data_IF_286013555798
#
_entry.id   IF_286013555798
#
_cell.length_a   1.000
_cell.length_b   1.000
_cell.length_c   1.000
_cell.angle_alpha   90.00
_cell.angle_beta   90.00
_cell.angle_gamma   90.00
#
_symmetry.space_group_name_H-M   'P 1'
#
loop_
_entity.id
_entity.type
_entity.pdbx_description
1 polymer ?
#
# COMPACT_ATOMS: atom_id res chain seq x y z
N UNK A 1 -22.16 92.87 21.42
CA UNK A 1 -22.60 91.64 22.25
C UNK A 1 -22.43 90.80 21.12
N UNK A 2 -21.67 89.42 21.76
CA UNK A 2 -21.35 88.58 21.15
C UNK A 2 -20.07 88.67 20.14
N UNK A 3 -18.45 88.01 20.19
CA UNK A 3 -17.81 87.33 20.46
C UNK A 3 -17.48 85.97 19.79
N UNK A 4 -16.12 85.75 19.87
CA UNK A 4 -15.03 84.80 19.31
C UNK A 4 -14.46 84.35 18.10
N UNK A 5 -13.91 84.21 17.68
CA UNK A 5 -12.21 83.86 18.57
C UNK A 5 -11.08 83.00 17.19
N UNK A 6 -10.52 84.14 17.06
CA UNK A 6 -9.46 82.96 15.84
C UNK A 6 -8.78 81.97 16.84
N UNK A 7 -8.51 80.82 16.29
CA UNK A 7 -7.35 80.11 16.88
C UNK A 7 -6.79 79.42 15.29
N UNK A 8 -5.97 79.02 15.64
CA UNK A 8 -4.22 78.90 14.50
C UNK A 8 -4.34 77.27 14.73
N UNK A 9 -4.05 77.12 13.41
CA UNK A 9 -4.30 75.35 13.28
C UNK A 9 -2.37 75.08 12.98
N UNK A 10 -1.79 74.37 13.33
CA UNK A 10 -0.39 73.97 13.35
C UNK A 10 -0.33 73.16 12.53
N UNK A 11 0.82 72.96 11.54
CA UNK A 11 0.68 71.83 11.08
C UNK A 11 2.10 70.86 11.58
N UNK A 12 1.78 69.73 11.61
CA UNK A 12 2.81 68.44 12.19
C UNK A 12 2.75 67.34 10.91
N UNK A 13 3.70 67.79 10.47
CA UNK A 13 4.44 66.43 9.30
C UNK A 13 4.85 64.97 9.98
N UNK A 14 4.33 64.10 9.71
CA UNK A 14 4.47 62.68 10.28
C UNK A 14 5.17 62.26 8.98
N UNK A 15 6.44 61.71 9.36
CA UNK A 15 6.91 60.36 9.22
C UNK A 15 6.65 59.34 9.21
N UNK A 16 6.29 58.50 8.38
CA UNK A 16 6.08 56.92 8.70
C UNK A 16 7.33 56.07 8.69
N UNK A 17 7.18 55.10 9.50
CA UNK A 17 8.43 54.34 9.74
C UNK A 17 8.05 52.82 8.38
N UNK A 18 8.61 52.23 7.18
CA UNK A 18 8.62 51.28 6.94
C UNK A 18 9.10 50.02 7.48
N UNK A 19 7.81 49.46 7.76
CA UNK A 19 8.60 48.03 9.03
C UNK A 19 8.00 46.96 7.27
N UNK A 20 9.54 46.67 7.05
CA UNK A 20 9.60 45.02 6.20
C UNK A 20 8.87 43.91 6.67
N UNK A 21 7.88 43.79 6.00
CA UNK A 21 6.76 42.55 6.45
C UNK A 21 8.04 40.90 6.21
N UNK A 22 9.21 40.78 6.51
CA UNK A 22 9.60 39.32 6.17
C UNK A 22 8.50 38.54 6.46
N UNK A 23 7.79 38.01 4.87
CA UNK A 23 7.04 36.57 5.07
C UNK A 23 8.02 35.49 5.04
N UNK A 24 7.64 34.45 6.26
CA UNK A 24 8.27 32.95 6.05
C UNK A 24 8.60 32.36 4.47
N UNK A 25 9.65 32.34 3.83
CA UNK A 25 9.16 31.59 2.78
C UNK A 25 8.89 29.93 3.18
N UNK A 26 7.72 29.49 2.39
CA UNK A 26 7.23 28.54 1.86
C UNK A 26 8.29 27.41 2.09
N UNK A 27 8.72 26.83 2.86
CA UNK A 27 9.79 25.69 2.09
C UNK A 27 9.03 24.51 1.59
N UNK A 28 9.06 24.21 0.26
CA UNK A 28 8.76 22.83 -0.51
C UNK A 28 9.01 22.12 0.45
N UNK A 29 8.05 21.34 1.00
CA UNK A 29 7.82 20.06 1.79
C UNK A 29 9.31 19.15 1.88
N UNK A 30 9.86 19.35 2.78
CA UNK A 30 10.92 17.68 2.48
C UNK A 30 9.88 17.04 3.09
N UNK A 31 9.92 16.17 2.24
CA UNK A 31 9.35 14.66 2.57
C UNK A 31 10.02 14.00 4.12
N UNK A 32 8.97 14.02 4.79
CA UNK A 32 9.89 13.52 6.03
C UNK A 32 10.26 12.17 5.92
N UNK A 33 11.74 12.21 5.97
CA UNK A 33 12.18 10.57 6.04
C UNK A 33 11.30 9.86 6.76
N UNK A 34 11.07 8.30 6.13
CA UNK A 34 10.39 7.36 6.60
C UNK A 34 10.99 7.21 8.15
N UNK A 35 10.47 7.63 9.09
CA UNK A 35 11.30 7.35 10.46
C UNK A 35 11.19 5.69 10.68
N UNK A 36 12.44 4.94 10.72
CA UNK A 36 12.30 3.82 10.77
C UNK A 36 12.71 3.57 12.46
N UNK A 37 12.52 2.46 12.90
CA UNK A 37 13.05 1.76 14.10
C UNK A 37 15.18 1.71 14.19
N UNK A 38 15.62 1.98 15.28
CA UNK A 38 16.94 1.81 15.22
C UNK A 38 17.51 0.10 14.59
N UNK A 39 16.22 -0.59 14.83
CA UNK A 39 16.25 -2.19 14.15
C UNK A 39 15.14 -2.49 13.57
N UNK A 40 15.00 -2.63 12.08
CA UNK A 40 14.00 -2.91 11.45
C UNK A 40 13.91 -4.61 11.93
N UNK A 41 14.62 -5.84 12.26
CA UNK A 41 14.45 -6.98 12.42
C UNK A 41 14.78 -7.79 11.10
N UNK A 42 14.56 -9.16 11.12
CA UNK A 42 14.14 -10.10 10.03
C UNK A 42 13.21 -10.78 10.14
N UNK A 43 12.70 -11.19 9.52
CA UNK A 43 11.72 -12.18 9.06
C UNK A 43 11.93 -13.85 9.39
N UNK A 44 11.92 -14.36 10.52
CA UNK A 44 12.08 -15.38 11.04
C UNK A 44 11.58 -16.56 10.33
N UNK A 45 10.18 -16.50 9.93
CA UNK A 45 9.60 -17.49 9.60
C UNK A 45 8.69 -17.22 8.56
N UNK A 46 8.67 -17.72 7.48
CA UNK A 46 7.68 -17.34 6.30
C UNK A 46 6.75 -18.77 5.88
N UNK A 47 5.55 -18.91 5.61
CA UNK A 47 4.48 -19.99 5.02
C UNK A 47 3.37 -19.55 4.30
N UNK A 48 3.20 -20.09 3.54
CA UNK A 48 2.32 -19.63 2.60
C UNK A 48 1.34 -21.15 2.03
N UNK A 49 0.06 -20.43 1.36
CA UNK A 49 -0.87 -21.73 1.09
C UNK A 49 -1.88 -20.91 0.68
N UNK A 50 -2.82 -21.50 -0.21
CA UNK A 50 -3.60 -21.25 -1.50
C UNK A 50 -3.74 -21.86 -2.63
N UNK A 51 -4.75 -21.88 -3.40
CA UNK A 51 -4.78 -22.79 -4.79
C UNK A 51 -3.62 -22.33 -5.57
N UNK A 52 -3.28 -20.97 -5.57
CA UNK A 52 -2.41 -20.31 -6.60
C UNK A 52 -0.83 -20.34 -6.01
N UNK A 53 -0.52 -20.95 -4.81
CA UNK A 53 0.27 -21.48 -3.93
C UNK A 53 0.30 -22.37 -3.24
N UNK A 54 0.74 -23.59 -4.06
CA UNK A 54 0.56 -24.90 -2.56
C UNK A 54 2.04 -25.16 -1.36
N UNK A 55 0.54 -24.82 -0.21
CA UNK A 55 1.79 -25.13 0.80
C UNK A 55 2.92 -26.71 0.27
N UNK A 56 4.14 -26.23 1.10
CA UNK A 56 5.02 -27.32 0.35
C UNK A 56 5.51 -27.52 -0.46
N UNK A 57 5.26 -26.72 -1.82
CA UNK A 57 5.87 -26.86 -2.83
C UNK A 57 6.95 -25.86 -3.02
N UNK A 58 7.34 -25.37 -4.39
CA UNK A 58 8.47 -24.43 -4.12
C UNK A 58 7.90 -22.94 -5.26
N UNK A 59 6.28 -22.90 -5.41
CA UNK A 59 5.68 -22.35 -5.68
C UNK A 59 5.91 -20.94 -5.38
N UNK A 60 6.74 -19.96 -4.60
CA UNK A 60 6.93 -19.59 -4.10
C UNK A 60 8.63 -18.42 -3.55
N UNK A 61 8.87 -17.75 -4.25
CA UNK A 61 10.49 -17.50 -3.70
C UNK A 61 10.29 -16.16 -3.16
N UNK A 62 10.77 -15.79 -1.76
CA UNK A 62 10.71 -14.75 -0.90
C UNK A 62 12.33 -13.94 -1.17
N UNK A 63 12.20 -12.59 -1.63
CA UNK A 63 13.32 -11.82 -0.72
C UNK A 63 13.05 -10.74 -0.52
N UNK A 64 14.03 -9.80 -0.17
CA UNK A 64 14.00 -8.65 1.01
C UNK A 64 13.67 -8.81 2.36
N UNK A 65 13.35 -7.99 2.95
CA UNK A 65 12.51 -7.74 4.63
C UNK A 65 11.89 -7.25 4.81
N UNK A 66 12.06 -6.35 6.17
CA UNK A 66 10.85 -5.96 7.04
C UNK A 66 10.56 -4.55 6.25
N UNK A 67 10.97 -3.47 5.53
CA UNK A 67 10.93 -2.55 4.60
C UNK A 67 10.46 -3.01 3.42
N UNK A 68 10.63 -3.83 2.58
CA UNK A 68 9.74 -4.41 1.59
C UNK A 68 10.03 -5.67 1.47
N UNK A 69 8.92 -6.49 0.72
CA UNK A 69 9.40 -7.44 0.40
C UNK A 69 9.01 -8.56 -0.82
N UNK A 70 10.05 -9.18 -1.68
CA UNK A 70 9.30 -9.70 -2.97
C UNK A 70 9.04 -10.94 -3.18
N UNK A 71 8.03 -11.39 -3.52
CA UNK A 71 7.47 -12.21 -4.07
C UNK A 71 7.84 -13.16 -5.36
N UNK A 72 8.06 -14.00 -5.92
CA UNK A 72 8.11 -14.58 -7.24
C UNK A 72 7.12 -15.74 -7.28
N UNK A 73 6.41 -16.03 -7.99
CA UNK A 73 5.52 -17.11 -7.88
C UNK A 73 5.63 -17.75 -9.28
N UNK A 74 5.85 -19.45 -9.21
CA UNK A 74 5.91 -20.35 -10.31
C UNK A 74 4.85 -20.36 -11.06
N UNK A 75 3.75 -20.59 -10.17
CA UNK A 75 1.88 -21.53 -10.58
C UNK A 75 1.03 -21.15 -9.92
N UNK A 76 0.97 -19.48 -9.95
CA UNK A 76 -0.13 -18.50 -9.78
C UNK A 76 -0.99 -18.10 -10.55
N UNK A 77 -2.01 -18.72 -11.45
CA UNK A 77 -2.55 -18.08 -12.79
C UNK A 77 -3.87 -19.09 -12.66
N UNK A 78 -4.98 -17.66 -12.46
CA UNK A 78 -6.52 -17.95 -12.98
C UNK A 78 -7.00 -17.75 -14.20
N UNK A 79 -7.60 -18.45 -14.74
CA UNK A 79 -7.22 -18.44 -16.24
C UNK A 79 -8.99 -19.14 -16.43
N UNK A 80 -9.78 -19.08 -17.64
CA UNK A 80 -10.72 -19.41 -18.23
C UNK A 80 -10.36 -19.98 -19.73
N UNK A 81 -9.23 -20.03 -20.75
CA UNK A 81 -9.36 -20.08 -22.03
C UNK A 81 -9.14 -21.76 -21.79
N UNK A 82 -8.59 -22.37 -21.15
CA UNK A 82 -8.80 -24.04 -20.99
C UNK A 82 -9.90 -24.56 -19.93
N UNK A 83 -10.51 -25.64 -20.18
CA UNK A 83 -11.25 -26.36 -19.29
C UNK A 83 -10.98 -27.17 -18.61
N UNK A 84 -11.91 -26.97 -17.44
CA UNK A 84 -11.98 -27.13 -15.68
C UNK A 84 -10.57 -26.49 -15.32
N UNK A 85 -9.87 -24.91 -15.91
CA UNK A 85 -9.10 -24.39 -15.08
C UNK A 85 -9.67 -22.95 -13.83
N UNK A 86 -9.45 -22.91 -13.08
CA UNK A 86 -9.92 -22.31 -11.98
C UNK A 86 -10.14 -20.68 -12.15
N UNK A 87 -11.37 -20.29 -12.25
CA UNK A 87 -11.39 -18.81 -12.48
C UNK A 87 -11.14 -17.82 -11.31
N UNK A 88 -11.38 -18.64 -10.14
CA UNK A 88 -10.60 -17.66 -8.53
C UNK A 88 -9.11 -18.14 -7.88
N UNK A 89 -8.22 -17.97 -7.86
CA UNK A 89 -7.02 -18.16 -7.41
C UNK A 89 -6.74 -17.40 -6.50
N UNK A 90 -6.03 -17.78 -5.14
CA UNK A 90 -5.19 -16.83 -4.07
C UNK A 90 -3.86 -17.79 -3.46
N UNK A 91 -3.13 -16.71 -3.45
CA UNK A 91 -2.27 -17.02 -2.44
C UNK A 91 -2.15 -16.41 -1.39
N UNK A 92 -1.67 -17.13 0.16
CA UNK A 92 -1.79 -16.17 1.56
C UNK A 92 -0.17 -16.19 1.57
N UNK A 93 -0.02 -15.26 2.42
CA UNK A 93 1.44 -15.41 2.35
C UNK A 93 1.58 -15.26 4.54
N UNK A 94 2.20 -16.20 5.07
CA UNK A 94 2.08 -15.94 6.54
C UNK A 94 3.32 -15.28 6.53
N UNK A 95 3.55 -14.38 7.92
CA UNK A 95 5.15 -13.45 8.38
C UNK A 95 4.93 -13.46 9.29
N UNK A 96 6.29 -14.36 10.37
CA UNK A 96 6.56 -13.77 11.44
C UNK A 96 8.15 -13.36 11.44
N UNK A 97 8.71 -12.16 12.26
CA UNK A 97 9.72 -11.27 12.28
C UNK A 97 10.06 -11.51 14.19
N UNK A 98 11.20 -11.03 13.69
CA UNK A 98 11.75 -10.73 15.47
C UNK A 98 13.09 -9.58 15.42
N UNK A 99 13.32 -9.18 16.47
CA UNK A 99 14.44 -8.60 16.22
C UNK A 99 14.24 -6.79 16.24
N UNK A 100 12.56 -6.26 16.19
CA UNK A 100 12.18 -5.06 15.62
C UNK A 100 12.25 -4.61 17.30
N UNK A 101 12.64 -3.20 17.11
CA UNK A 101 13.18 -2.23 18.39
C UNK A 101 11.74 -1.90 18.88
N UNK A 102 11.98 -1.91 20.57
CA UNK A 102 11.03 -1.63 21.25
C UNK A 102 10.09 -0.56 21.20
N UNK A 103 8.68 -0.12 21.14
CA UNK A 103 8.12 1.19 21.11
C UNK A 103 7.35 1.52 19.57
N UNK A 104 7.58 0.89 18.55
CA UNK A 104 7.44 0.54 17.50
C UNK A 104 6.36 -0.60 16.91
N UNK A 105 5.55 -0.14 15.88
CA UNK A 105 4.73 -0.57 15.23
C UNK A 105 4.57 -0.92 13.63
N UNK A 106 4.53 -2.20 13.21
CA UNK A 106 4.29 -2.00 11.46
C UNK A 106 3.44 -2.18 10.79
N UNK A 107 2.73 -1.69 9.81
CA UNK A 107 1.70 -1.88 8.79
C UNK A 107 2.11 -2.20 7.56
N UNK A 108 1.42 -2.82 6.76
CA UNK A 108 1.70 -2.25 5.14
C UNK A 108 1.27 -0.97 4.68
N UNK A 109 2.07 -0.77 3.84
CA UNK A 109 2.08 0.99 3.46
C UNK A 109 1.56 0.91 1.52
N UNK A 110 1.95 -0.25 1.09
CA UNK A 110 1.63 -0.39 -0.52
C UNK A 110 1.66 -1.87 -0.90
N UNK A 111 1.11 -2.25 -1.55
CA UNK A 111 1.51 -3.80 -2.41
C UNK A 111 1.16 -3.65 -3.42
N UNK A 112 1.90 -4.22 -4.47
CA UNK A 112 1.89 -4.43 -6.04
C UNK A 112 2.20 -5.81 -6.80
N UNK A 113 1.40 -5.74 -7.72
CA UNK A 113 1.99 -6.97 -8.64
C UNK A 113 2.19 -6.66 -9.85
N UNK A 114 3.18 -7.96 -10.19
CA UNK A 114 3.04 -7.94 -11.90
C UNK A 114 2.92 -9.15 -12.37
N UNK A 115 2.42 -9.18 -13.64
CA UNK A 115 2.42 -10.65 -14.50
C UNK A 115 1.80 -10.47 -15.47
N UNK A 116 1.30 -11.29 -16.48
CA UNK A 116 0.45 -11.54 -17.34
C UNK A 116 -1.01 -11.23 -17.75
N UNK A 117 -1.59 -10.51 -18.60
CA UNK A 117 -2.94 -10.42 -18.77
C UNK A 117 -3.50 -10.52 -20.11
N UNK A 118 -4.21 -12.04 -20.18
CA UNK A 118 -5.17 -11.98 -20.97
C UNK A 118 -6.63 -11.63 -20.88
N UNK A 119 -7.08 -10.60 -21.78
CA UNK A 119 -8.61 -10.55 -21.00
C UNK A 119 -9.44 -10.20 -22.23
N UNK A 120 -9.92 -11.28 -22.79
CA UNK A 120 -11.58 -11.27 -23.66
C UNK A 120 -12.17 -10.04 -23.21
N UNK A 121 -12.96 -9.70 -24.73
CA UNK A 121 -14.45 -8.53 -24.58
C UNK A 121 -15.25 -8.91 -23.60
N UNK A 122 -15.68 -7.79 -23.38
CA UNK A 122 -16.73 -7.79 -22.16
C UNK A 122 -16.17 -8.50 -20.58
N UNK A 123 -14.99 -9.34 -20.94
CA UNK A 123 -14.64 -9.89 -19.32
C UNK A 123 -13.65 -8.72 -18.53
N UNK A 124 -13.52 -9.12 -17.35
CA UNK A 124 -13.24 -8.61 -16.11
C UNK A 124 -12.18 -9.02 -15.28
N UNK A 125 -10.89 -8.94 -14.62
CA UNK A 125 -10.59 -9.51 -13.42
C UNK A 125 -10.93 -8.62 -12.26
N UNK A 126 -11.15 -9.27 -11.12
CA UNK A 126 -11.24 -8.57 -9.96
C UNK A 126 -9.91 -9.37 -9.26
N UNK A 127 -9.30 -8.20 -8.06
CA UNK A 127 -8.32 -8.48 -7.42
C UNK A 127 -8.27 -7.72 -6.25
N UNK A 128 -7.80 -8.34 -4.96
CA UNK A 128 -7.77 -8.38 -3.57
C UNK A 128 -7.19 -8.50 -3.23
N UNK A 129 -6.74 -7.47 -1.88
CA UNK A 129 -5.09 -7.61 -0.97
C UNK A 129 -6.31 -7.90 0.00
N UNK A 130 -6.10 -8.99 1.12
CA UNK A 130 -6.78 -8.81 2.44
C UNK A 130 -6.06 -8.80 3.29
N UNK A 131 -5.43 -8.12 4.43
CA UNK A 131 -4.16 -8.10 5.24
C UNK A 131 -5.06 -8.08 6.88
N UNK A 132 -4.75 -9.21 7.58
CA UNK A 132 -4.64 -9.20 9.25
C UNK A 132 -3.79 -9.71 10.08
N UNK A 133 -3.52 -9.20 11.35
CA UNK A 133 -2.57 -9.95 12.01
C UNK A 133 -3.18 -10.66 12.86
N UNK A 134 -2.75 -12.35 13.03
CA UNK A 134 -3.34 -13.30 13.54
C UNK A 134 -3.98 -12.88 15.23
N UNK A 135 -3.03 -11.95 15.97
CA UNK A 135 -3.25 -11.73 17.04
C UNK A 135 -4.89 -11.01 17.22
N UNK A 136 -5.43 -10.46 15.96
CA UNK A 136 -6.39 -9.65 16.23
C UNK A 136 -7.10 -9.85 14.26
N UNK A 137 -7.20 -11.06 13.84
CA UNK A 137 -7.60 -10.98 12.95
C UNK A 137 -9.57 -10.75 12.20
N UNK A 138 -10.08 -10.63 13.49
CA UNK A 138 -11.36 -9.99 12.93
C UNK A 138 -11.07 -8.41 12.83
N UNK A 139 -10.23 -7.81 12.94
CA UNK A 139 -9.74 -6.46 12.24
C UNK A 139 -8.73 -6.72 10.49
N UNK A 140 -9.10 -6.47 9.53
CA UNK A 140 -9.21 -7.09 8.47
C UNK A 140 -9.11 -5.61 7.31
N UNK A 141 -8.23 -5.48 6.93
CA UNK A 141 -8.05 -4.39 6.17
C UNK A 141 -7.50 -5.43 4.44
N UNK A 142 -9.09 -4.60 3.94
CA UNK A 142 -9.23 -5.11 2.52
C UNK A 142 -8.57 -4.01 1.35
N UNK A 143 -7.79 -4.16 0.37
CA UNK A 143 -7.42 -3.67 -0.58
C UNK A 143 -8.10 -4.32 -2.40
N UNK A 144 -8.52 -3.61 -3.06
CA UNK A 144 -9.24 -4.07 -3.95
C UNK A 144 -9.28 -3.47 -5.12
N UNK A 145 -9.42 -4.35 -6.61
CA UNK A 145 -9.29 -3.06 -7.84
C UNK A 145 -9.99 -4.28 -8.85
N UNK A 146 -10.20 -3.89 -10.23
CA UNK A 146 -10.28 -4.20 -11.31
C UNK A 146 -9.66 -3.77 -12.44
N UNK A 147 -9.72 -4.87 -13.45
CA UNK A 147 -9.18 -4.58 -14.76
C UNK A 147 -10.50 -5.16 -15.87
N UNK A 148 -11.11 -4.10 -16.15
CA UNK A 148 -12.02 -4.26 -17.49
C UNK A 148 -11.38 -4.37 -18.79
N UNK A 149 -12.48 -4.87 -19.81
CA UNK A 149 -11.94 -5.09 -20.87
C UNK A 149 -13.43 -4.40 -21.87
N UNK A 150 -13.97 -3.62 -21.22
CA UNK A 150 -15.33 -2.63 -21.71
C UNK A 150 -15.15 -2.35 -23.21
N UNK A 151 -14.24 -2.53 -24.02
CA UNK A 151 -13.99 -2.02 -25.07
C UNK A 151 -14.03 -2.12 -26.72
N UNK A 152 -15.67 -3.17 -26.42
CA UNK A 152 -15.78 -3.49 -27.59
C UNK A 152 -15.65 -4.73 -28.15
N UNK A 153 -16.73 -5.45 -29.14
CA UNK A 153 -16.72 -6.93 -29.34
C UNK A 153 -14.90 -7.25 -30.74
N UNK A 154 -14.49 -8.01 -30.33
CA UNK A 154 -13.51 -8.39 -30.64
C UNK A 154 -12.11 -8.02 -30.03
N UNK A 155 -12.08 -6.84 -29.03
CA UNK A 155 -10.72 -6.49 -28.38
C UNK A 155 -10.41 -7.62 -27.42
N UNK A 156 -9.05 -8.41 -27.61
CA UNK A 156 -8.55 -8.85 -26.76
C UNK A 156 -7.40 -7.86 -25.92
N UNK A 157 -7.09 -7.57 -24.77
CA UNK A 157 -6.13 -7.52 -24.07
C UNK A 157 -4.89 -8.16 -23.80
N UNK A 158 -3.98 -8.01 -24.08
CA UNK A 158 -2.98 -9.45 -23.94
C UNK A 158 -1.64 -8.30 -23.95
N UNK A 159 -1.51 -7.85 -22.72
CA UNK A 159 0.12 -7.49 -22.41
C UNK A 159 0.22 -7.76 -20.99
N UNK A 160 2.00 -6.81 -20.47
CA UNK A 160 2.32 -7.54 -18.95
C UNK A 160 1.06 -6.18 -18.54
N UNK A 161 0.97 -6.24 -16.99
CA UNK A 161 0.54 -5.56 -15.98
C UNK A 161 1.12 -5.44 -14.87
N UNK A 162 0.66 -4.16 -14.27
CA UNK A 162 0.98 -3.96 -12.73
C UNK A 162 -0.11 -3.51 -12.04
N UNK A 163 -0.71 -4.01 -11.60
CA UNK A 163 -1.53 -3.37 -10.29
C UNK A 163 -1.06 -3.00 -9.13
N UNK A 164 -1.77 -1.53 -8.27
CA UNK A 164 -0.82 -1.06 -7.23
C UNK A 164 -1.93 -0.69 -6.42
N UNK A 165 -1.71 -1.04 -4.68
CA UNK A 165 -2.39 -0.74 -3.74
C UNK A 165 -2.15 0.17 -2.57
N UNK A 166 -2.59 1.45 -2.62
CA UNK A 166 -1.88 2.01 -1.39
C UNK A 166 -2.88 1.92 -0.17
N UNK A 167 -2.20 1.95 0.57
CA UNK A 167 -2.81 1.71 2.54
C UNK A 167 -2.97 3.54 3.06
N UNK A 168 -4.16 3.53 2.67
CA UNK A 168 -5.06 4.88 3.11
C UNK A 168 -4.69 4.62 5.09
N UNK A 169 -5.43 3.96 5.15
CA UNK A 169 -5.92 3.76 6.81
C UNK A 169 -5.17 2.18 7.03
N UNK A 170 -3.83 2.08 7.75
CA UNK A 170 -3.41 1.54 8.11
C UNK A 170 -3.74 0.61 9.06
N UNK A 171 -3.73 -0.92 8.97
CA UNK A 171 -3.53 -1.62 10.25
C UNK A 171 -2.66 -1.83 10.68
N UNK A 172 -1.92 -1.38 11.87
CA UNK A 172 -1.20 -1.52 12.70
C UNK A 172 -0.37 -3.00 13.46
N UNK A 173 0.60 -3.56 13.55
CA UNK A 173 0.71 -4.76 14.37
C UNK A 173 0.18 -3.96 15.60
N UNK A 174 0.82 -4.99 16.88
CA UNK A 174 0.39 -4.14 18.13
C UNK A 174 1.82 -3.65 18.57
N UNK A 175 1.67 -3.22 19.38
CA UNK A 175 2.96 -1.91 20.03
C UNK A 175 4.24 -3.24 20.41
N UNK A 176 5.52 -3.44 19.97
CA UNK A 176 6.56 -3.90 20.11
C UNK A 176 6.92 -3.97 21.45
N UNK A 177 7.29 -4.92 21.62
CA UNK A 177 7.52 -4.85 23.51
C UNK A 177 9.19 -5.51 23.13
N UNK A 178 10.01 -6.19 24.35
CA UNK A 178 11.09 -6.62 24.80
C UNK A 178 11.66 -7.61 23.90
N UNK A 179 10.38 -8.46 23.27
CA UNK A 179 11.00 -9.49 22.38
C UNK A 179 11.33 -8.98 20.97
N UNK A 180 10.82 -8.09 20.39
CA UNK A 180 11.15 -7.32 19.08
C UNK A 180 9.71 -7.73 18.47
N UNK A 181 8.74 -8.72 18.72
CA UNK A 181 8.01 -9.46 18.09
C UNK A 181 6.62 -8.48 16.88
N UNK A 182 6.45 -7.86 15.88
CA UNK A 182 5.33 -7.54 15.84
C UNK A 182 4.16 -8.11 15.81
N UNK A 183 4.32 -9.62 16.06
CA UNK A 183 3.01 -10.77 15.34
C UNK A 183 3.25 -11.66 14.24
N UNK A 184 2.20 -12.14 14.01
CA UNK A 184 1.80 -13.00 12.53
C UNK A 184 0.88 -12.23 11.62
N UNK A 185 1.94 -11.27 10.55
CA UNK A 185 0.93 -11.09 9.40
C UNK A 185 0.62 -11.75 8.51
N UNK A 186 -0.36 -11.83 8.04
CA UNK A 186 -1.52 -12.56 7.17
C UNK A 186 -1.34 -11.14 5.97
N UNK A 187 -1.31 -12.18 4.67
CA UNK A 187 -1.51 -11.11 3.61
C UNK A 187 -2.09 -11.87 2.46
N UNK A 188 -3.17 -12.49 2.14
CA UNK A 188 -4.03 -12.97 0.85
C UNK A 188 -3.88 -11.89 -0.53
N UNK A 189 -3.45 -12.66 -1.55
CA UNK A 189 -3.59 -11.67 -2.68
C UNK A 189 -4.71 -12.82 -3.35
N UNK A 190 -6.02 -12.26 -3.69
CA UNK A 190 -6.76 -13.07 -4.59
C UNK A 190 -7.36 -12.64 -5.43
N UNK A 191 -7.51 -13.51 -7.07
CA UNK A 191 -7.79 -12.86 -8.06
C UNK A 191 -9.27 -13.84 -8.64
N UNK A 192 -10.22 -13.22 -9.59
CA UNK A 192 -11.11 -13.45 -9.91
C UNK A 192 -11.45 -13.09 -11.47
N UNK A 193 -12.14 -14.14 -12.25
CA UNK A 193 -12.35 -13.48 -13.37
C UNK A 193 -13.68 -13.85 -13.36
N UNK A 194 -14.47 -13.17 -14.28
CA UNK A 194 -15.35 -12.83 -14.52
C UNK A 194 -15.72 -12.82 -16.27
N UNK A 195 -15.89 -13.72 -16.99
CA UNK A 195 -16.31 -13.79 -18.16
C UNK A 195 -15.17 -15.04 -18.62
N UNK A 196 -15.17 -15.58 -20.05
CA UNK A 196 -14.37 -16.80 -20.77
C UNK A 196 -13.14 -15.84 -21.57
N UNK A 197 -12.43 -17.17 -21.53
CA UNK A 197 -11.30 -16.51 -22.96
C UNK A 197 -10.08 -16.10 -22.33
N UNK A 198 -10.11 -15.75 -21.11
CA UNK A 198 -9.44 -14.83 -20.37
C UNK A 198 -8.11 -15.61 -18.84
N UNK A 199 -7.13 -15.02 -19.08
CA UNK A 199 -6.31 -15.44 -18.14
C UNK A 199 -5.42 -14.49 -17.23
N UNK A 200 -4.96 -14.84 -16.31
CA UNK A 200 -4.49 -13.78 -14.85
C UNK A 200 -3.38 -14.65 -13.97
N UNK A 201 -1.93 -14.27 -14.97
CA UNK A 201 -0.66 -14.86 -14.37
C UNK A 201 -0.40 -13.90 -13.22
N UNK A 202 0.57 -14.27 -12.46
CA UNK A 202 1.07 -13.55 -11.51
C UNK A 202 2.27 -13.98 -11.41
N UNK A 203 3.76 -13.34 -11.60
CA UNK A 203 5.03 -13.35 -11.69
C UNK A 203 5.35 -13.23 -10.33
N UNK A 204 4.91 -11.92 -9.92
CA UNK A 204 5.55 -10.98 -8.98
C UNK A 204 4.95 -10.05 -7.89
N UNK A 205 4.85 -10.22 -6.51
CA UNK A 205 4.47 -9.70 -5.31
C UNK A 205 5.31 -9.00 -4.89
N UNK A 206 5.08 -7.30 -4.37
CA UNK A 206 6.24 -6.85 -3.69
C UNK A 206 5.28 -6.07 -2.60
N UNK A 207 5.66 -5.95 -1.50
CA UNK A 207 4.67 -5.79 -0.50
C UNK A 207 5.89 -4.62 0.59
N UNK A 208 5.63 -3.49 0.21
CA UNK A 208 6.11 -2.52 1.03
C UNK A 208 5.63 -1.96 2.24
N UNK A 209 5.93 -1.68 3.48
CA UNK A 209 5.85 -1.71 5.01
C UNK A 209 5.18 -0.10 4.87
N UNK A 210 5.30 0.47 6.28
CA UNK A 210 5.52 1.71 7.31
C UNK A 210 5.66 1.27 8.66
N UNK A 211 6.24 1.94 9.67
CA UNK A 211 6.71 1.88 10.98
C UNK A 211 5.86 3.43 11.26
N UNK A 212 5.41 3.35 12.61
CA UNK A 212 5.31 4.41 13.40
C UNK A 212 5.61 4.28 15.01
N UNK A 213 6.02 5.43 15.92
CA UNK A 213 5.66 4.94 17.07
C UNK A 213 4.67 4.47 17.60
N UNK A 214 5.03 3.52 18.96
CA UNK A 214 3.62 3.44 20.01
C UNK A 214 4.57 3.90 21.25
#
# INVERSE_FOLDING_TARGET
>A
MLSKLLATTLLATTLLPLTAISSPLHHPGVLSPRELPASVGTVTQFKYSGNGCTQGSNSVTRSGGWVSQSFKFSQFEADTISAGTPTTQNCELHFQGAGLSPGWQVSLAEADVTGKLVLAPDSRVNYYWQVYWSDDAADTLTLQGAIDNAGGNNKIINNNYTVKANVSDPLWSQCISGDGNPGILNVNFRVAIVGDGSSFDVDTETLNYKFRRC
#
